data_IF_423428044306
#
_entry.id   IF_423428044306
#
_cell.length_a   1.000
_cell.length_b   1.000
_cell.length_c   1.000
_cell.angle_alpha   90.00
_cell.angle_beta   90.00
_cell.angle_gamma   90.00
#
_symmetry.space_group_name_H-M   'P 1'
#
loop_
_entity.id
_entity.type
_entity.pdbx_description
1 polymer ?
#
# COMPACT_ATOMS: atom_id res chain seq x y z
N UNK A 1 11.91 2.76 -28.86
CA UNK A 1 13.30 2.47 -27.40
C UNK A 1 13.61 1.47 -27.06
N UNK A 2 14.39 1.08 -27.10
CA UNK A 2 14.72 -0.65 -26.79
C UNK A 2 14.84 -0.63 -24.78
N UNK A 3 14.31 -2.32 -25.10
CA UNK A 3 13.52 -2.55 -23.65
C UNK A 3 14.68 -2.75 -22.75
N UNK A 4 16.19 -2.28 -23.00
CA UNK A 4 17.17 -2.53 -21.95
C UNK A 4 17.19 -1.04 -21.23
N UNK A 5 16.80 0.05 -22.18
CA UNK A 5 16.72 1.82 -21.75
C UNK A 5 15.82 1.66 -21.05
N UNK A 6 14.30 1.18 -21.19
CA UNK A 6 13.27 1.22 -20.45
C UNK A 6 13.52 0.34 -18.72
N UNK A 7 14.11 -0.73 -19.29
CA UNK A 7 14.66 -1.44 -17.52
C UNK A 7 15.86 -0.79 -17.08
N UNK A 8 16.05 0.53 -17.48
CA UNK A 8 17.67 1.48 -16.83
C UNK A 8 16.35 2.47 -16.33
N UNK A 9 15.36 2.68 -17.00
CA UNK A 9 14.72 3.98 -16.63
C UNK A 9 13.51 3.56 -15.64
N UNK A 10 13.05 2.55 -14.90
CA UNK A 10 12.02 2.09 -13.84
C UNK A 10 12.40 2.31 -12.45
N UNK A 11 11.79 2.97 -12.02
CA UNK A 11 11.98 3.51 -10.68
C UNK A 11 11.32 3.04 -9.65
N UNK A 12 10.72 1.20 -9.69
CA UNK A 12 10.29 0.77 -9.13
C UNK A 12 11.33 -0.71 -8.67
N UNK A 13 11.08 -0.75 -7.18
CA UNK A 13 11.57 -2.16 -7.09
C UNK A 13 11.86 -3.20 -7.96
N UNK A 14 12.41 -4.73 -7.87
CA UNK A 14 12.12 -5.98 -8.21
C UNK A 14 10.92 -6.49 -7.45
N UNK A 15 10.41 -7.32 -7.77
CA UNK A 15 8.95 -7.88 -7.12
C UNK A 15 9.37 -9.26 -7.01
N UNK A 16 10.47 -9.17 -5.18
CA UNK A 16 11.09 -10.35 -5.22
C UNK A 16 10.10 -10.69 -3.81
N UNK A 17 10.47 -11.78 -2.71
CA UNK A 17 10.02 -11.88 -1.49
C UNK A 17 10.06 -10.65 -0.64
N UNK A 18 11.14 -10.45 -0.51
CA UNK A 18 11.96 -9.55 0.31
C UNK A 18 11.10 -8.01 -0.13
N UNK A 19 10.44 -7.70 -1.59
CA UNK A 19 9.61 -6.75 -1.67
C UNK A 19 8.54 -6.40 -0.68
N UNK A 20 7.89 -7.91 -1.07
CA UNK A 20 6.50 -8.05 -0.67
C UNK A 20 6.09 -8.23 0.88
N UNK A 21 7.39 -8.74 1.50
CA UNK A 21 7.79 -8.03 2.73
C UNK A 21 7.82 -7.12 3.56
N UNK A 22 8.97 -6.37 3.11
CA UNK A 22 8.96 -4.70 3.31
C UNK A 22 7.29 -4.41 2.99
N UNK A 23 6.74 -4.57 2.00
CA UNK A 23 5.70 -4.01 1.95
C UNK A 23 4.19 -4.17 2.68
N UNK A 24 4.46 -5.42 3.35
CA UNK A 24 3.29 -5.52 4.05
C UNK A 24 3.78 -4.43 5.33
N UNK A 25 4.97 -4.56 5.77
CA UNK A 25 5.69 -4.16 6.99
C UNK A 25 5.31 -2.39 6.66
N UNK A 26 5.48 -2.02 5.70
CA UNK A 26 4.99 -0.42 5.34
C UNK A 26 3.27 -0.41 5.22
N UNK A 27 2.66 -1.14 4.77
CA UNK A 27 1.01 -1.06 5.28
C UNK A 27 0.79 -1.16 7.06
N UNK A 28 1.02 -2.20 7.41
CA UNK A 28 1.13 -2.24 9.01
C UNK A 28 1.56 -0.77 9.65
N UNK A 29 2.80 -0.36 8.86
CA UNK A 29 3.18 0.76 9.45
C UNK A 29 2.74 2.35 9.23
N UNK A 30 1.82 2.26 8.09
CA UNK A 30 1.09 2.95 7.60
C UNK A 30 0.16 3.53 8.39
N UNK A 31 -0.89 2.20 9.29
CA UNK A 31 -2.16 1.83 9.78
C UNK A 31 -1.43 2.66 11.64
N UNK A 32 -0.57 2.18 12.00
CA UNK A 32 0.13 2.49 13.02
C UNK A 32 0.18 3.72 13.87
N UNK A 33 1.41 4.18 12.04
CA UNK A 33 1.69 5.35 12.19
C UNK A 33 1.13 6.55 12.30
N UNK A 34 -0.56 6.52 11.01
CA UNK A 34 -1.21 7.11 11.27
C UNK A 34 -2.52 7.45 12.38
N UNK A 35 -2.52 6.80 12.72
CA UNK A 35 -3.46 6.56 14.48
C UNK A 35 -2.30 7.22 15.28
N UNK A 36 -0.98 6.82 15.54
CA UNK A 36 -0.39 7.15 16.18
C UNK A 36 -0.54 8.97 16.28
N UNK A 37 -0.70 9.32 15.23
CA UNK A 37 -0.53 10.96 15.05
C UNK A 37 -1.76 11.21 15.29
N UNK A 38 -2.87 11.09 14.44
CA UNK A 38 -4.09 11.12 14.14
C UNK A 38 -5.07 11.25 15.72
N UNK A 39 -4.94 9.60 16.02
CA UNK A 39 -5.95 9.18 17.34
C UNK A 39 -5.00 9.64 18.31
N UNK A 40 -3.54 9.41 18.63
CA UNK A 40 -2.82 9.64 19.91
C UNK A 40 -1.65 10.62 20.19
N UNK A 41 -1.96 12.22 19.46
CA UNK A 41 -1.71 13.03 19.36
C UNK A 41 -2.29 14.29 18.91
N UNK A 42 -3.25 13.55 18.00
CA UNK A 42 -4.64 14.79 17.58
C UNK A 42 -5.74 14.29 18.69
N UNK A 43 -6.04 12.92 18.75
CA UNK A 43 -7.24 12.88 19.64
C UNK A 43 -8.58 13.09 18.88
N UNK A 44 -7.95 12.46 17.55
CA UNK A 44 -9.31 12.50 16.64
C UNK A 44 -10.14 11.38 16.59
N UNK A 45 -10.20 10.44 17.54
CA UNK A 45 -10.82 9.26 17.91
C UNK A 45 -11.70 9.51 19.42
N UNK A 46 -11.21 10.42 20.15
CA UNK A 46 -12.08 10.80 21.57
C UNK A 46 -13.51 11.53 21.38
N UNK A 47 -13.22 12.84 20.65
CA UNK A 47 -14.32 13.95 20.09
C UNK A 47 -14.38 14.20 19.15
N UNK A 48 -15.68 14.63 18.58
CA UNK A 48 -15.50 14.79 17.47
C UNK A 48 -14.62 16.72 16.63
N UNK A 49 -13.38 16.24 16.38
CA UNK A 49 -12.21 17.38 16.14
C UNK A 49 -12.04 17.53 14.61
N UNK A 50 -10.84 17.95 14.73
CA UNK A 50 -10.18 18.46 13.17
C UNK A 50 -8.93 17.37 12.91
N UNK A 51 -8.87 16.26 14.07
CA UNK A 51 -7.66 15.88 14.09
C UNK A 51 -7.29 14.85 12.70
N UNK A 52 -8.41 14.15 12.33
CA UNK A 52 -8.01 13.35 10.82
C UNK A 52 -8.29 14.12 10.09
N UNK A 53 -8.64 15.39 9.87
CA UNK A 53 -8.26 16.37 8.76
C UNK A 53 -6.91 17.01 8.71
N UNK A 54 -6.38 17.24 10.21
CA UNK A 54 -4.93 17.60 10.51
C UNK A 54 -4.25 16.32 9.76
N UNK A 55 -4.46 15.30 10.05
CA UNK A 55 -3.33 14.33 9.87
C UNK A 55 -3.74 13.90 8.28
N UNK A 56 -4.79 14.20 7.54
CA UNK A 56 -4.48 14.16 5.96
C UNK A 56 -3.86 15.31 5.33
N UNK A 57 -4.05 16.55 5.95
CA UNK A 57 -3.14 17.84 5.16
C UNK A 57 -2.22 17.68 5.32
N UNK A 58 -1.36 17.24 6.70
CA UNK A 58 -0.39 16.68 6.99
C UNK A 58 0.49 15.61 6.43
N UNK A 59 -0.13 14.33 6.38
CA UNK A 59 0.64 13.29 5.54
C UNK A 59 0.03 13.33 4.12
N UNK A 60 -0.92 14.33 3.35
CA UNK A 60 -1.24 15.09 2.31
C UNK A 60 0.02 15.37 1.51
N UNK A 61 0.87 16.37 2.18
CA UNK A 61 1.76 17.62 2.41
C UNK A 61 3.04 16.45 1.81
N UNK A 62 3.44 15.63 3.11
CA UNK A 62 4.48 14.76 2.69
C UNK A 62 4.51 14.21 1.80
N UNK A 63 2.79 13.45 1.06
CA UNK A 63 3.00 12.24 0.31
C UNK A 63 3.23 13.02 -1.16
N UNK A 64 2.78 14.48 -1.49
CA UNK A 64 2.91 15.12 -2.50
C UNK A 64 4.46 15.39 -2.72
N UNK A 65 5.13 15.77 -1.82
CA UNK A 65 6.68 16.23 -1.91
C UNK A 65 7.54 15.07 -2.13
N UNK A 66 7.01 13.67 -1.45
CA UNK A 66 7.74 12.55 -1.75
C UNK A 66 7.14 11.63 -3.40
N UNK A 67 5.98 12.23 -4.14
CA UNK A 67 6.16 11.75 -5.33
C UNK A 67 6.35 12.79 -6.59
N UNK A 68 6.31 14.10 -5.87
CA UNK A 68 7.26 15.15 -7.08
C UNK A 68 8.75 14.38 -7.10
N UNK A 69 9.60 14.20 -5.94
CA UNK A 69 10.60 14.09 -5.52
C UNK A 69 10.77 12.57 -6.07
N UNK A 70 9.47 11.38 -6.22
CA UNK A 70 9.82 10.67 -7.36
C UNK A 70 10.09 10.97 -8.71
N UNK A 71 8.99 11.53 -8.81
CA UNK A 71 9.02 12.45 -10.64
C UNK A 71 10.08 12.83 -11.20
N UNK A 72 10.99 13.43 -10.18
CA UNK A 72 12.48 14.41 -10.69
C UNK A 72 13.56 13.28 -10.90
N UNK A 73 13.17 12.38 -9.60
CA UNK A 73 14.78 11.49 -9.79
C UNK A 73 14.90 11.01 -10.91
N UNK A 74 15.96 10.96 -11.33
CA UNK A 74 16.68 10.75 -13.09
C UNK A 74 17.04 9.08 -12.70
N UNK A 75 16.96 8.10 -11.61
CA UNK A 75 17.52 6.94 -11.61
C UNK A 75 16.54 6.23 -10.24
N UNK A 76 16.54 5.20 -10.23
CA UNK A 76 15.55 4.40 -8.76
C UNK A 76 16.39 4.66 -7.76
N UNK A 77 16.17 5.19 -6.42
CA UNK A 77 16.19 5.57 -5.24
C UNK A 77 15.35 4.35 -4.71
N UNK A 78 15.89 3.32 -3.87
CA UNK A 78 14.93 2.75 -3.03
C UNK A 78 14.67 3.20 -1.74
N UNK A 79 15.17 4.23 -0.87
CA UNK A 79 14.82 4.87 0.53
C UNK A 79 14.24 5.78 -0.24
N UNK A 80 13.64 6.66 -0.92
CA UNK A 80 12.87 7.19 -1.56
C UNK A 80 11.67 6.72 -2.13
N UNK A 81 11.70 5.15 -2.49
CA UNK A 81 10.97 4.89 -3.14
C UNK A 81 9.68 3.97 -1.53
N UNK A 82 10.66 3.43 -1.04
CA UNK A 82 9.98 2.96 0.68
C UNK A 82 9.32 4.30 1.54
N UNK A 83 10.47 4.88 1.48
CA UNK A 83 9.61 6.44 1.95
C UNK A 83 8.27 6.78 1.49
N UNK A 84 8.32 7.45 -0.07
CA UNK A 84 6.85 7.45 -0.35
C UNK A 84 5.67 6.31 -0.47
N UNK A 85 5.98 4.59 -0.40
CA UNK A 85 5.13 4.29 -0.34
C UNK A 85 4.50 4.29 1.57
N UNK A 86 5.58 4.02 2.65
CA UNK A 86 4.83 4.66 3.78
C UNK A 86 4.17 5.41 3.90
N UNK A 87 4.62 6.97 3.39
CA UNK A 87 3.20 8.12 3.44
C UNK A 87 2.54 8.03 2.70
N UNK A 88 2.02 6.71 1.50
CA UNK A 88 1.11 6.40 1.09
C UNK A 88 0.20 5.98 1.98
N UNK A 89 0.74 5.18 2.45
CA UNK A 89 -0.06 3.70 3.73
C UNK A 89 -0.38 5.10 4.54
N UNK A 90 0.16 5.66 5.16
CA UNK A 90 -0.41 7.12 6.07
C UNK A 90 -1.08 7.81 5.72
N UNK A 91 -0.89 8.26 4.49
CA UNK A 91 -1.84 9.54 4.48
C UNK A 91 -3.31 8.48 4.14
N UNK A 92 -2.85 7.46 3.38
CA UNK A 92 -4.40 6.45 2.87
C UNK A 92 -5.34 5.81 4.22
N UNK A 93 -4.31 5.86 5.36
CA UNK A 93 -5.22 5.45 6.95
C UNK A 93 -6.03 6.87 7.48
N UNK A 94 -5.33 8.29 7.19
CA UNK A 94 -5.61 9.58 7.75
C UNK A 94 -7.06 10.02 6.93
N UNK A 95 -6.86 9.52 5.83
CA UNK A 95 -7.62 9.66 4.78
C UNK A 95 -9.15 8.69 4.37
N UNK A 96 -8.94 7.48 4.76
CA UNK A 96 -9.94 6.80 5.44
C UNK A 96 -10.88 6.70 6.10
N UNK A 97 -10.10 7.03 7.46
CA UNK A 97 -10.53 7.49 8.62
C UNK A 97 -11.86 8.57 8.59
N UNK A 98 -10.92 9.56 8.32
CA UNK A 98 -11.37 11.23 7.70
C UNK A 98 -12.79 11.18 7.10
N UNK A 99 -12.75 10.13 6.04
CA UNK A 99 -14.28 9.96 4.75
C UNK A 99 -15.07 9.19 5.64
N UNK A 100 -14.62 8.00 6.29
CA UNK A 100 -15.72 7.01 6.76
C UNK A 100 -15.91 7.57 8.27
N UNK A 101 -14.90 8.15 9.37
CA UNK A 101 -15.95 8.27 10.48
C UNK A 101 -15.75 10.12 10.65
N UNK A 102 -15.56 11.09 10.22
CA UNK A 102 -15.27 12.07 10.16
C UNK A 102 -16.77 12.62 9.27
N UNK A 103 -16.35 12.48 7.57
CA UNK A 103 -17.66 13.26 6.91
C UNK A 103 -18.56 12.06 7.32
N UNK A 104 -18.62 11.00 7.78
CA UNK A 104 -20.13 10.42 7.82
C UNK A 104 -20.38 9.11 6.65
N UNK A 105 -19.22 9.13 5.95
CA UNK A 105 -19.78 8.18 4.81
C UNK A 105 -20.03 6.93 5.30
N UNK A 106 -19.40 6.59 6.03
CA UNK A 106 -19.21 4.83 6.53
C UNK A 106 -18.58 4.19 6.01
N UNK A 107 -18.05 2.91 6.21
CA UNK A 107 -16.89 1.82 5.98
C UNK A 107 -17.58 1.21 4.42
N UNK A 108 -18.48 0.88 4.63
CA UNK A 108 -19.27 0.41 3.23
C UNK A 108 -19.66 1.84 2.19
N UNK A 109 -20.10 3.10 2.42
CA UNK A 109 -19.61 4.00 1.64
C UNK A 109 -18.25 4.13 1.20
N UNK A 110 -17.67 4.51 2.31
CA UNK A 110 -15.58 5.14 1.74
C UNK A 110 -15.51 3.69 0.88
N UNK A 111 -15.48 2.69 1.26
CA UNK A 111 -15.12 0.97 0.55
C UNK A 111 -15.25 1.23 -0.66
N UNK A 112 -16.88 1.75 -1.22
CA UNK A 112 -17.70 1.41 -2.19
C UNK A 112 -16.70 2.47 -3.17
N UNK A 113 -16.87 3.99 -3.03
CA UNK A 113 -16.20 4.93 -3.46
C UNK A 113 -14.54 4.77 -3.65
N UNK A 114 -14.28 4.44 -2.58
CA UNK A 114 -12.81 4.02 -3.04
C UNK A 114 -12.33 2.88 -3.98
N UNK A 115 -12.98 2.61 -3.89
CA UNK A 115 -12.61 0.97 -5.27
C UNK A 115 -13.52 1.18 -6.32
N UNK A 116 -14.17 2.16 -6.41
CA UNK A 116 -14.64 3.23 -7.95
C UNK A 116 -13.70 3.59 -8.44
N UNK A 117 -12.98 4.56 -7.68
CA UNK A 117 -11.87 5.56 -8.01
C UNK A 117 -10.49 4.74 -8.00
N UNK A 118 -10.41 3.75 -7.42
CA UNK A 118 -9.19 2.56 -7.88
C UNK A 118 -9.52 2.08 -9.32
N UNK A 119 -10.59 1.67 -9.55
CA UNK A 119 -10.65 0.50 -10.97
C UNK A 119 -11.00 1.91 -12.00
N UNK A 120 -11.41 3.00 -11.59
CA UNK A 120 -11.39 4.33 -12.51
C UNK A 120 -9.80 4.40 -13.04
N UNK A 121 -8.87 4.57 -11.92
CA UNK A 121 -7.46 5.06 -12.31
C UNK A 121 -6.77 4.31 -13.15
N UNK A 122 -7.06 2.32 -13.09
CA UNK A 122 -6.84 1.45 -13.22
C UNK A 122 -7.15 1.34 -14.72
N UNK A 123 -8.30 1.80 -15.29
CA UNK A 123 -8.82 1.92 -16.44
C UNK A 123 -8.47 2.90 -17.48
N UNK A 124 -8.16 3.87 -16.84
CA UNK A 124 -7.76 5.29 -17.62
C UNK A 124 -6.37 5.15 -17.83
N UNK A 125 -5.82 4.46 -16.70
CA UNK A 125 -3.85 3.97 -17.39
C UNK A 125 -4.46 3.35 -18.60
N UNK A 126 -5.09 2.31 -18.01
CA UNK A 126 -4.88 1.00 -19.49
C UNK A 126 -5.54 1.79 -20.35
N UNK A 127 -6.22 2.87 -20.25
CA UNK A 127 -6.85 3.19 -21.82
C UNK A 127 -5.82 3.96 -22.64
N UNK A 128 -4.87 4.66 -21.63
CA UNK A 128 -4.21 5.79 -21.84
C UNK A 128 -2.79 5.22 -22.55
N UNK A 129 -2.32 4.36 -21.22
CA UNK A 129 -1.08 3.75 -22.45
C UNK A 129 -0.51 2.35 -22.58
N UNK A 130 -2.03 1.73 -22.22
CA UNK A 130 -1.86 0.22 -23.27
C UNK A 130 -1.64 -0.83 -21.85
N UNK A 131 -1.55 -0.67 -20.89
CA UNK A 131 -0.89 -1.45 -20.02
C UNK A 131 -1.44 -1.00 -18.35
N UNK A 132 -0.96 -1.33 -17.54
CA UNK A 132 -1.03 -1.24 -16.03
C UNK A 132 0.02 -2.04 -15.52
N UNK A 133 1.64 -2.35 -16.37
CA UNK A 133 2.24 -3.07 -15.66
C UNK A 133 3.33 -2.21 -14.82
N UNK A 134 3.88 -2.52 -13.75
CA UNK A 134 4.78 -1.91 -12.96
C UNK A 134 6.09 -1.87 -13.63
N UNK A 135 6.23 -2.74 -14.41
CA UNK A 135 7.38 -2.39 -15.11
C UNK A 135 7.57 -1.27 -16.46
N UNK A 136 6.62 -0.65 -16.73
CA UNK A 136 6.25 0.14 -17.81
C UNK A 136 6.91 1.18 -17.02
N UNK A 137 6.59 1.52 -15.84
CA UNK A 137 6.81 2.81 -14.94
C UNK A 137 8.12 4.11 -15.27
N UNK A 138 8.30 4.60 -16.21
CA UNK A 138 9.25 5.07 -16.30
C UNK A 138 9.00 6.76 -17.16
N UNK A 139 8.03 7.41 -17.41
CA UNK A 139 7.76 8.70 -17.60
C UNK A 139 6.87 8.98 -16.38
N UNK A 140 6.68 10.58 -16.40
CA UNK A 140 6.55 11.43 -15.09
C UNK A 140 4.77 11.11 -15.72
N UNK A 141 4.26 11.03 -16.61
CA UNK A 141 2.51 10.21 -16.67
C UNK A 141 2.57 9.19 -16.21
N UNK A 142 3.24 8.10 -16.97
CA UNK A 142 3.11 6.78 -15.70
C UNK A 142 3.44 6.87 -14.71
N UNK A 143 4.40 7.39 -14.25
CA UNK A 143 4.46 7.61 -12.49
C UNK A 143 3.22 8.17 -11.70
N UNK A 144 2.74 9.44 -12.57
CA UNK A 144 1.38 10.13 -11.68
C UNK A 144 0.45 8.58 -11.90
N UNK A 145 0.04 7.93 -12.58
CA UNK A 145 -1.18 7.01 -13.13
C UNK A 145 -0.38 6.02 -11.31
N UNK A 146 0.48 5.38 -11.45
CA UNK A 146 0.82 4.75 -10.60
C UNK A 146 0.98 5.08 -9.22
N UNK A 147 1.42 6.23 -8.58
CA UNK A 147 1.39 6.83 -7.58
C UNK A 147 -0.27 7.22 -7.05
N UNK A 148 -1.10 7.54 -7.80
CA UNK A 148 -2.79 7.71 -7.69
C UNK A 148 -3.39 6.65 -7.28
N UNK A 149 -3.02 5.13 -8.13
CA UNK A 149 -2.95 4.16 -8.28
C UNK A 149 -2.85 3.60 -6.81
N UNK A 150 -1.84 3.27 -6.05
CA UNK A 150 -1.35 3.44 -5.14
C UNK A 150 -2.20 3.82 -3.89
N UNK A 151 -2.37 5.39 -4.42
CA UNK A 151 -2.44 6.15 -3.02
C UNK A 151 -4.38 5.82 -2.76
N UNK A 152 -4.68 5.27 -4.01
CA UNK A 152 -6.42 4.55 -3.55
C UNK A 152 -6.53 3.40 -3.11
N UNK A 153 -5.91 2.70 -3.64
CA UNK A 153 -5.67 1.33 -2.87
C UNK A 153 -4.88 1.30 -1.64
N UNK A 154 -4.12 2.42 -1.03
CA UNK A 154 -3.67 2.27 0.70
C UNK A 154 -5.13 3.00 1.27
N UNK A 155 -6.24 4.27 0.75
CA UNK A 155 -7.49 4.20 1.54
C UNK A 155 -8.23 3.53 1.19
N UNK A 156 -8.58 2.62 0.56
CA UNK A 156 -9.43 1.84 0.11
C UNK A 156 -8.97 0.33 1.14
N UNK A 157 -7.87 0.02 1.02
CA UNK A 157 -7.47 -1.21 1.65
C UNK A 157 -7.45 -0.57 3.47
N UNK A 158 -7.48 0.35 3.98
CA UNK A 158 -7.79 0.57 5.32
C UNK A 158 -9.05 0.88 5.32
N UNK A 159 -10.08 1.01 4.95
CA UNK A 159 -11.52 1.02 5.06
C UNK A 159 -11.83 0.36 4.83
N UNK A 160 -11.75 -0.91 3.64
CA UNK A 160 -12.00 -2.32 3.53
C UNK A 160 -11.42 -2.93 5.10
N UNK A 161 -10.10 -3.00 5.55
CA UNK A 161 -9.75 -3.62 6.71
C UNK A 161 -10.59 -3.16 8.10
N UNK A 162 -11.28 -2.02 8.05
CA UNK A 162 -11.87 -1.72 9.13
C UNK A 162 -13.44 -2.18 8.73
N UNK A 163 -13.98 -2.19 7.98
CA UNK A 163 -15.02 -2.54 7.27
C UNK A 163 -15.48 -3.90 7.95
N UNK A 164 -14.61 -4.61 7.59
CA UNK A 164 -14.65 -6.13 7.97
C UNK A 164 -14.51 -6.35 9.34
N UNK A 165 -13.49 -5.75 9.62
CA UNK A 165 -13.64 -5.84 11.63
C UNK A 165 -14.82 -5.43 12.01
N UNK A 166 -15.44 -4.23 11.44
CA UNK A 166 -16.68 -3.94 12.78
C UNK A 166 -17.89 -4.37 11.73
N UNK A 167 -18.27 -4.93 10.86
CA UNK A 167 -18.87 -5.50 10.18
C UNK A 167 -19.26 -7.08 11.22
N UNK A 168 -20.45 -6.09 12.45
CA UNK A 168 -21.15 -7.66 13.07
C UNK A 168 -19.92 -7.84 14.30
N UNK A 169 -19.24 -6.70 14.41
CA UNK A 169 -17.74 -7.36 15.65
C UNK A 169 -16.60 -8.65 14.88
N UNK A 170 -16.67 -8.67 13.77
CA UNK A 170 -15.79 -9.83 13.71
C UNK A 170 -14.52 -9.45 14.00
N UNK A 171 -13.75 -8.44 14.33
CA UNK A 171 -12.65 -7.98 14.60
C UNK A 171 -11.92 -8.04 13.58
N UNK A 172 -10.51 -7.70 14.62
CA UNK A 172 -9.33 -7.11 13.44
C UNK A 172 -8.73 -8.85 13.54
N UNK A 173 -8.44 -9.59 14.46
CA UNK A 173 -7.81 -11.10 14.28
C UNK A 173 -8.09 -11.58 12.82
N UNK A 174 -9.82 -11.85 13.29
CA UNK A 174 -10.62 -12.21 11.78
C UNK A 174 -10.05 -11.92 10.55
N UNK A 175 -10.51 -10.84 10.50
CA UNK A 175 -9.86 -9.45 8.91
C UNK A 175 -8.33 -10.36 8.91
N UNK A 176 -7.64 -9.94 9.39
CA UNK A 176 -6.07 -10.66 9.27
C UNK A 176 -6.08 -11.70 8.77
N UNK A 177 -6.83 -12.48 9.68
CA UNK A 177 -6.78 -13.96 8.79
C UNK A 177 -7.55 -14.40 7.64
N UNK A 178 -8.58 -13.57 7.05
CA UNK A 178 -9.10 -13.60 5.96
C UNK A 178 -8.57 -12.93 4.52
N UNK A 179 -7.77 -12.01 4.68
CA UNK A 179 -6.47 -11.67 3.73
C UNK A 179 -5.59 -11.99 3.71
N UNK A 180 -4.93 -12.55 4.68
CA UNK A 180 -4.16 -13.44 4.83
C UNK A 180 -3.98 -14.89 3.64
N UNK A 181 -5.42 -15.24 4.13
CA UNK A 181 -6.06 -16.45 3.26
C UNK A 181 -6.08 -15.93 2.08
N UNK A 182 -7.07 -14.97 1.55
CA UNK A 182 -6.89 -14.27 -0.10
C UNK A 182 -5.34 -14.45 -0.66
N UNK A 183 -4.30 -14.00 0.52
CA UNK A 183 -3.30 -13.31 -0.35
C UNK A 183 -2.40 -14.97 -0.76
N UNK A 184 -2.77 -16.34 -0.31
CA UNK A 184 -2.04 -17.43 -0.39
C UNK A 184 -2.59 -18.01 -1.41
N UNK A 185 -4.39 -17.70 -1.70
CA UNK A 185 -4.96 -18.14 -3.40
C UNK A 185 -4.25 -16.96 -4.14
N UNK A 186 -3.92 -15.99 -3.95
CA UNK A 186 -3.40 -15.33 -4.67
C UNK A 186 -1.89 -15.85 -5.26
N UNK A 187 -1.55 -16.33 -3.72
CA UNK A 187 -0.09 -17.17 -4.13
C UNK A 187 -0.18 -18.41 -5.25
N UNK A 188 -1.12 -19.26 -4.83
CA UNK A 188 -1.51 -20.41 -5.26
C UNK A 188 -1.96 -20.25 -6.60
N UNK A 189 -2.85 -19.15 -7.15
CA UNK A 189 -2.79 -19.04 -8.34
C UNK A 189 -2.04 -18.26 -9.31
N UNK A 190 -1.04 -17.83 -8.39
CA UNK A 190 0.66 -17.78 -9.38
C UNK A 190 1.27 -18.63 -9.90
N UNK A 191 2.01 -20.03 -8.86
CA UNK A 191 2.22 -20.87 -9.02
C UNK A 191 1.33 -21.75 -9.83
N UNK A 192 0.17 -22.14 -10.03
CA UNK A 192 -0.69 -22.92 -10.25
C UNK A 192 -1.83 -22.67 -11.68
N UNK A 193 -1.22 -21.78 -11.84
CA UNK A 193 -2.29 -20.94 -13.17
C UNK A 193 -1.43 -19.86 -13.95
N UNK A 194 -1.91 -19.86 -15.46
CA UNK A 194 -1.67 -19.11 -16.51
C UNK A 194 -1.95 -17.26 -16.45
N UNK A 195 -2.59 -17.21 -15.41
CA UNK A 195 -3.44 -15.81 -14.91
C UNK A 195 -2.62 -15.38 -15.08
N UNK A 196 -3.06 -13.64 -15.73
CA UNK A 196 -2.26 -12.48 -16.26
C UNK A 196 -1.12 -12.15 -14.58
N UNK A 197 0.03 -12.66 -14.81
CA UNK A 197 1.37 -11.82 -13.79
C UNK A 197 0.85 -10.30 -13.57
N UNK A 198 0.28 -9.23 -14.21
CA UNK A 198 -0.23 -8.02 -14.16
C UNK A 198 -1.19 -8.11 -13.55
N UNK A 199 -2.33 -8.92 -13.37
CA UNK A 199 -3.57 -8.56 -12.69
C UNK A 199 -2.89 -9.43 -11.57
N UNK A 200 -2.22 -10.44 -10.73
CA UNK A 200 -2.14 -11.53 -10.16
C UNK A 200 -1.35 -10.14 -8.90
N UNK A 201 -0.54 -9.28 -9.51
CA UNK A 201 0.55 -8.01 -9.08
C UNK A 201 -0.50 -7.21 -8.09
N UNK A 202 -1.73 -6.79 -9.05
CA UNK A 202 -2.62 -5.42 -8.66
C UNK A 202 -3.49 -6.11 -7.57
N UNK A 203 -3.98 -7.52 -7.63
CA UNK A 203 -4.64 -8.10 -6.60
C UNK A 203 -3.79 -8.20 -5.64
N UNK A 204 -2.51 -8.66 -5.57
CA UNK A 204 -1.88 -8.62 -4.18
C UNK A 204 -1.12 -7.36 -3.76
N UNK A 205 -1.01 -6.48 -4.62
CA UNK A 205 -0.68 -5.21 -4.32
C UNK A 205 -1.96 -4.55 -3.32
N UNK A 206 -3.11 -4.60 -4.08
CA UNK A 206 -4.20 -4.22 -3.34
C UNK A 206 -4.43 -4.77 -1.91
N UNK A 207 -4.55 -5.93 -1.73
CA UNK A 207 -4.97 -6.90 -0.87
C UNK A 207 -3.51 -6.71 0.35
N UNK A 208 -2.81 -6.74 0.19
CA UNK A 208 -1.65 -6.17 0.90
C UNK A 208 -1.92 -5.06 1.91
N UNK A 209 -2.84 -3.67 1.31
CA UNK A 209 -3.33 -3.14 2.14
C UNK A 209 -3.70 -3.21 3.45
N UNK A 210 -5.31 -4.02 2.98
CA UNK A 210 -6.30 -4.84 4.58
C UNK A 210 -5.73 -5.56 4.85
N UNK A 211 -4.93 -6.23 4.35
CA UNK A 211 -4.11 -7.18 5.76
C UNK A 211 -3.35 -6.51 6.45
N UNK A 212 -2.07 -5.65 6.23
CA UNK A 212 -1.80 -4.49 7.03
C UNK A 212 -2.06 -3.51 7.59
N UNK A 213 -3.38 -3.04 6.98
CA UNK A 213 -4.35 -2.05 8.53
C UNK A 213 -5.07 -3.44 9.24
N UNK A 214 -5.78 -4.89 8.97
CA UNK A 214 -6.03 -5.64 9.93
C UNK A 214 -4.78 -5.76 11.40
N UNK A 215 -3.92 -5.97 10.49
CA UNK A 215 -2.55 -6.29 11.25
C UNK A 215 -2.41 -5.25 12.67
N UNK A 216 -1.77 -3.96 12.03
CA UNK A 216 -1.68 -2.91 12.51
C UNK A 216 -2.58 -2.38 13.77
N UNK A 217 -4.00 -2.51 13.52
CA UNK A 217 -4.98 -2.72 14.20
C UNK A 217 -5.09 -3.69 15.13
N UNK A 218 -4.89 -4.76 14.64
CA UNK A 218 -4.75 -6.71 15.80
C UNK A 218 -3.97 -5.68 16.66
N UNK A 219 -2.30 -5.17 16.71
CA UNK A 219 -1.30 -4.55 17.73
C UNK A 219 -2.27 -3.96 18.32
N UNK A 220 -2.40 -2.74 17.87
CA UNK A 220 -2.70 -1.27 18.55
C UNK A 220 -4.94 -1.42 19.25
N UNK A 221 -5.13 -1.95 18.42
CA UNK A 221 -6.60 -1.98 19.19
C UNK A 221 -7.41 -2.77 20.01
N UNK A 222 -8.31 -2.05 21.60
CA UNK A 222 -8.23 -2.41 22.12
C UNK A 222 -8.79 -4.45 22.05
N UNK A 223 -8.52 -5.03 22.97
CA UNK A 223 -9.04 -6.38 23.02
C UNK A 223 -10.38 -7.21 22.97
N UNK A 224 -11.38 -5.91 23.18
CA UNK A 224 -12.85 -6.17 22.75
C UNK A 224 -13.17 -6.09 21.11
N UNK A 225 -12.09 -5.31 20.30
CA UNK A 225 -12.40 -5.45 18.75
C UNK A 225 -11.08 -6.42 18.19
N UNK A 226 -10.85 -7.47 19.19
CA UNK A 226 -9.72 -8.21 18.58
C UNK A 226 -8.55 -7.64 18.08
N UNK A 227 -8.17 -6.63 19.45
CA UNK A 227 -6.68 -5.78 19.35
C UNK A 227 -5.75 -6.64 20.80
N UNK A 228 -4.71 -6.50 20.25
CA UNK A 228 -3.68 -6.56 21.56
C UNK A 228 -2.71 -5.04 22.29
N UNK A 229 -3.64 -4.04 22.19
CA UNK A 229 -4.08 -2.58 23.32
C UNK A 229 -2.65 -2.81 23.26
N UNK A 230 -1.37 -2.90 22.27
CA UNK A 230 -0.11 -1.83 22.09
C UNK A 230 -0.34 -0.30 21.91
N UNK A 231 0.73 -0.26 22.37
CA UNK A 231 1.20 1.36 22.47
C UNK A 231 1.65 1.74 20.98
N UNK A 232 0.30 2.16 20.12
CA UNK A 232 0.85 3.12 18.61
C UNK A 232 2.24 3.46 18.37
N UNK A 233 2.82 4.53 18.91
CA UNK A 233 4.04 5.02 18.95
C UNK A 233 5.14 3.84 18.69
N UNK A 234 4.92 3.25 20.12
CA UNK A 234 6.13 1.68 19.70
C UNK A 234 5.33 0.74 18.77
N UNK A 235 4.56 0.55 18.69
CA UNK A 235 4.07 -0.56 17.58
C UNK A 235 4.96 -0.25 16.07
N UNK A 236 5.01 1.41 16.22
CA UNK A 236 5.42 2.16 14.35
C UNK A 236 6.78 1.68 14.81
N UNK A 237 7.49 2.36 16.05
CA UNK A 237 8.68 3.04 15.65
C UNK A 237 9.85 1.36 15.34
N UNK A 238 9.16 0.18 16.16
CA UNK A 238 9.42 -1.00 16.04
C UNK A 238 9.06 -1.53 14.27
N UNK A 239 8.50 -1.43 13.53
CA UNK A 239 8.04 -1.72 12.45
C UNK A 239 8.79 -0.72 11.52
N UNK A 240 8.74 0.54 12.05
CA UNK A 240 9.79 1.39 11.09
C UNK A 240 11.91 1.12 11.37
N UNK A 241 11.88 0.45 12.44
CA UNK A 241 13.19 0.15 12.58
C UNK A 241 13.31 -1.23 12.11
N UNK A 242 12.39 -2.00 11.59
CA UNK A 242 12.26 -3.10 11.03
C UNK A 242 12.70 -2.62 9.46
N UNK A 243 11.64 -2.50 8.95
CA UNK A 243 11.92 -1.51 7.31
C UNK A 243 13.38 -1.30 6.56
N UNK A 244 13.93 0.00 8.04
CA UNK A 244 15.09 0.09 7.83
C UNK A 244 16.43 -0.79 7.71
N UNK A 245 15.89 -1.62 8.58
CA UNK A 245 16.83 -2.66 8.56
C UNK A 245 16.65 -4.12 7.67
N UNK A 246 15.99 -4.17 6.39
CA UNK A 246 15.32 -4.87 5.86
C UNK A 246 15.79 -3.85 4.31
N UNK A 247 15.32 -2.64 4.55
CA UNK A 247 16.21 -1.89 3.23
C UNK A 247 17.71 -2.06 3.00
N UNK A 248 18.23 -1.85 4.27
CA UNK A 248 19.79 -1.82 4.16
C UNK A 248 20.37 -3.36 3.74
N UNK A 249 19.73 -4.10 4.39
CA UNK A 249 20.15 -5.55 4.19
C UNK A 249 20.18 -6.57 3.28
N UNK A 250 18.91 -6.11 2.74
CA UNK A 250 18.19 -6.53 1.24
C UNK A 250 18.50 -5.58 -0.15
N UNK A 251 19.00 -6.75 -1.42
CA UNK A 251 19.16 -5.95 -2.29
C UNK A 251 18.53 -5.25 -3.55
N UNK A 252 17.88 -3.87 -2.76
CA UNK A 252 17.35 -3.47 -3.68
C UNK A 252 17.92 -3.13 -5.08
N UNK A 253 16.84 -3.42 -6.16
CA UNK A 253 17.15 -4.05 -7.73
C UNK A 253 16.12 -3.44 -8.18
N UNK A 254 15.92 -2.35 -9.16
CA UNK A 254 15.48 -2.18 -10.55
C UNK A 254 13.75 -3.06 -10.76
N UNK A 255 12.87 -3.33 -11.26
CA UNK A 255 12.12 -4.38 -11.87
C UNK A 255 12.91 -4.98 -13.01
N UNK A 256 12.80 -6.34 -13.47
CA UNK A 256 12.97 -6.31 -14.67
C UNK A 256 11.94 -6.91 -15.71
N UNK A 257 11.80 -6.96 -16.83
CA UNK A 257 10.76 -7.69 -17.47
C UNK A 257 10.89 -9.35 -17.11
N UNK A 258 9.52 -9.64 -16.70
CA UNK A 258 9.71 -11.28 -16.92
C UNK A 258 9.66 -12.17 -18.08
N UNK A 259 10.00 -11.81 -18.74
CA UNK A 259 10.41 -12.40 -19.94
C UNK A 259 12.02 -12.56 -20.45
N UNK A 260 12.73 -12.15 -19.43
CA UNK A 260 14.27 -12.32 -19.58
C UNK A 260 14.39 -13.57 -19.07
N UNK A 261 13.68 -14.53 -18.21
CA UNK A 261 14.87 -15.77 -18.03
C UNK A 261 14.20 -17.08 -18.99
N UNK A 262 13.13 -16.82 -19.66
CA UNK A 262 13.27 -17.92 -20.77
C UNK A 262 13.79 -18.09 -21.82
N UNK A 263 13.99 -16.76 -22.43
CA UNK A 263 15.32 -16.15 -23.62
C UNK A 263 16.61 -16.56 -23.45
N UNK A 264 17.02 -16.69 -22.22
CA UNK A 264 18.44 -17.35 -21.69
C UNK A 264 18.82 -18.64 -21.88
N UNK A 265 17.78 -19.83 -21.28
CA UNK A 265 18.13 -20.91 -21.58
C UNK A 265 17.69 -21.67 -22.73
N UNK A 266 16.93 -20.85 -23.85
CA UNK A 266 17.22 -21.48 -25.27
C UNK A 266 18.19 -21.44 -26.14
N UNK A 267 19.15 -21.40 -25.73
CA UNK A 267 20.36 -20.34 -26.32
C UNK A 267 22.01 -21.20 -25.31
N UNK A 268 21.77 -22.24 -24.88
CA UNK A 268 22.36 -23.22 -24.45
C UNK A 268 22.71 -24.78 -25.29
#
# INVERSE_FOLDING_TARGET
MTEAANQALTKVPAVTLGFWVIKILATTLGETGGDALTMSVFHADTHKNWGYLVGVALFGVTLVALVAAQILAKRFHAALYWATIVASTTFGTALADFADRSLGIGYTGGSLLLLACLLTTLGVWRWSEGTVSVSTVSTPKVEAFYWTTITFSQTLGTALGDWLADTRGFGYERGALVFTAALAVVAALYFWTSVSRVTLFWVAFILTRPLGATVGDFLDKPVADGGLALSRPLASAVIAAIIVALVIVLPQRPGRHPGQAEAAHDVA
#
